data_IF_004524093307
#
_entry.id   IF_004524093307
#
_cell.length_a   1.000
_cell.length_b   1.000
_cell.length_c   1.000
_cell.angle_alpha   90.00
_cell.angle_beta   90.00
_cell.angle_gamma   90.00
#
_symmetry.space_group_name_H-M   'P 1'
#
loop_
_entity.id
_entity.type
_entity.pdbx_description
1 polymer ?
#
# COMPACT_ATOMS: atom_id res chain seq x y z
N UNK A 1 -18.19 0.32 -6.53
CA UNK A 1 -17.40 -0.06 -5.77
C UNK A 1 -16.10 -0.45 -7.13
N UNK A 2 -14.79 0.12 -6.66
CA UNK A 2 -14.05 -0.24 -7.81
C UNK A 2 -13.10 -1.69 -8.16
N UNK A 3 -13.35 -2.30 -9.19
CA UNK A 3 -13.04 -3.08 -9.84
C UNK A 3 -11.56 -3.72 -10.60
N UNK A 4 -11.19 -4.82 -10.52
CA UNK A 4 -9.89 -5.30 -10.69
C UNK A 4 -10.00 -4.77 -12.35
N UNK A 5 -11.05 -5.65 -12.97
CA UNK A 5 -11.49 -5.14 -14.19
C UNK A 5 -11.23 -3.18 -14.82
N UNK A 6 -11.29 -2.70 -14.02
CA UNK A 6 -11.60 -0.91 -13.87
C UNK A 6 -10.03 -0.75 -14.13
N UNK A 7 -9.09 -1.39 -13.20
CA UNK A 7 -7.77 -0.93 -12.98
C UNK A 7 -7.27 -1.42 -14.30
N UNK A 8 -7.13 -2.71 -14.34
CA UNK A 8 -6.73 -3.26 -16.35
C UNK A 8 -6.79 -2.64 -17.02
N UNK A 9 -8.25 -2.06 -17.50
CA UNK A 9 -8.52 -1.05 -18.39
C UNK A 9 -7.22 -0.34 -18.40
N UNK A 10 -7.68 0.90 -17.33
CA UNK A 10 -7.03 2.13 -16.94
C UNK A 10 -5.59 2.03 -17.37
N UNK A 11 -5.06 0.84 -16.62
CA UNK A 11 -3.60 0.38 -16.70
C UNK A 11 -3.12 0.73 -17.86
N UNK A 12 -3.56 -0.56 -18.81
CA UNK A 12 -3.14 -0.13 -20.02
C UNK A 12 -3.14 1.14 -20.94
N UNK A 13 -3.80 2.20 -20.72
CA UNK A 13 -3.62 3.42 -20.87
C UNK A 13 -2.77 4.47 -20.83
N UNK A 14 -2.68 4.28 -18.89
CA UNK A 14 -1.88 5.25 -17.81
C UNK A 14 -0.32 4.66 -17.95
N UNK A 15 0.13 3.23 -18.31
CA UNK A 15 1.23 2.79 -18.44
C UNK A 15 2.57 3.65 -18.98
N UNK A 16 1.90 3.83 -20.02
CA UNK A 16 3.56 4.80 -20.91
C UNK A 16 3.56 5.56 -20.03
N UNK A 17 2.75 6.72 -19.84
CA UNK A 17 3.05 8.45 -18.88
C UNK A 17 3.17 7.73 -17.54
N UNK A 18 3.14 6.93 -16.92
CA UNK A 18 3.64 6.78 -15.48
C UNK A 18 5.37 6.25 -15.41
N UNK A 19 5.40 5.12 -16.90
CA UNK A 19 6.66 4.77 -16.88
C UNK A 19 7.84 5.97 -17.00
N UNK A 20 7.25 6.62 -17.89
CA UNK A 20 8.09 8.01 -18.68
C UNK A 20 8.22 9.07 -16.83
N UNK A 21 6.96 8.98 -16.33
CA UNK A 21 7.42 9.57 -14.93
C UNK A 21 8.61 9.08 -13.76
N UNK A 22 8.37 7.39 -14.13
CA UNK A 22 9.45 7.13 -12.75
C UNK A 22 10.46 6.72 -13.37
N UNK A 23 11.07 6.18 -14.64
CA UNK A 23 12.57 5.87 -15.49
C UNK A 23 13.31 5.89 -14.65
N UNK A 24 13.46 7.63 -14.35
CA UNK A 24 14.97 7.97 -13.91
C UNK A 24 15.18 7.92 -12.64
N UNK A 25 13.86 7.86 -11.97
CA UNK A 25 14.53 7.56 -10.09
C UNK A 25 15.17 6.51 -10.08
N UNK A 26 16.12 6.25 -9.16
CA UNK A 26 17.01 5.34 -8.51
C UNK A 26 15.92 4.36 -7.73
N UNK A 27 15.65 3.22 -7.92
CA UNK A 27 15.25 2.24 -6.93
C UNK A 27 15.87 2.21 -6.29
N UNK A 28 14.78 2.36 -4.25
CA UNK A 28 15.24 1.50 -3.26
C UNK A 28 14.61 0.71 -2.73
N UNK A 29 16.08 -0.43 -2.31
CA UNK A 29 16.05 -1.50 -2.15
C UNK A 29 14.97 -2.23 -0.94
N UNK A 30 14.95 -1.06 -0.22
CA UNK A 30 13.67 -1.28 0.61
C UNK A 30 12.17 -0.19 0.28
N UNK A 31 12.31 -0.05 -0.78
CA UNK A 31 10.99 0.34 -1.15
C UNK A 31 9.98 -0.03 -1.71
N UNK A 32 8.65 0.39 -2.04
CA UNK A 32 7.23 -0.21 -2.80
C UNK A 32 8.18 -0.63 -4.22
N UNK A 33 7.94 -1.42 -5.04
CA UNK A 33 7.85 -1.71 -6.27
C UNK A 33 7.07 -0.42 -6.95
N UNK A 34 7.76 -0.27 -8.07
CA UNK A 34 6.84 1.14 -8.79
C UNK A 34 5.59 0.52 -10.09
N UNK A 35 5.57 -1.16 -9.94
CA UNK A 35 3.83 -1.88 -10.16
C UNK A 35 2.88 -1.50 -9.47
N UNK A 36 3.54 -1.61 -7.88
CA UNK A 36 2.72 -1.64 -6.64
C UNK A 36 2.22 -0.17 -6.56
N UNK A 37 3.30 1.34 -6.78
CA UNK A 37 2.81 2.12 -6.70
C UNK A 37 1.71 2.36 -7.76
N UNK A 38 2.23 2.28 -9.63
CA UNK A 38 1.40 2.24 -10.02
C UNK A 38 0.19 1.90 -9.95
N UNK A 39 0.21 0.81 -9.47
CA UNK A 39 -1.68 0.31 -9.35
C UNK A 39 -2.11 0.90 -7.80
N UNK A 40 -1.57 1.28 -6.68
CA UNK A 40 -2.22 2.25 -5.88
C UNK A 40 -2.72 3.63 -6.33
N UNK A 41 -1.77 4.07 -7.60
CA UNK A 41 -2.25 5.50 -8.38
C UNK A 41 -3.00 5.34 -9.27
N UNK A 42 -3.39 4.51 -9.61
CA UNK A 42 -4.91 3.83 -10.73
C UNK A 42 -6.12 3.99 -9.20
N UNK A 43 -5.88 2.89 -8.64
CA UNK A 43 -6.71 2.96 -7.81
C UNK A 43 -7.45 3.96 -6.66
N UNK A 44 -6.24 4.85 -6.26
CA UNK A 44 -6.37 6.42 -5.62
C UNK A 44 -7.50 7.13 -6.81
N UNK A 45 -6.82 7.19 -7.32
CA UNK A 45 -7.77 8.48 -8.40
C UNK A 45 -9.10 7.98 -8.65
N UNK A 46 -9.54 6.52 -8.63
CA UNK A 46 -10.68 6.45 -8.48
C UNK A 46 -11.49 6.57 -7.48
N UNK A 47 -10.96 7.04 -6.36
CA UNK A 47 -11.82 7.79 -5.14
C UNK A 47 -12.06 9.31 -4.92
N UNK A 48 -10.96 10.26 -5.83
CA UNK A 48 -10.54 11.16 -5.69
C UNK A 48 -10.41 11.71 -4.40
N UNK A 49 -9.32 11.32 -3.64
CA UNK A 49 -8.89 12.03 -2.51
C UNK A 49 -8.91 13.64 -2.32
N UNK A 50 -8.95 13.80 -0.86
CA UNK A 50 -8.45 14.85 -0.47
C UNK A 50 -6.99 15.13 0.04
N UNK A 51 -6.55 13.74 0.74
CA UNK A 51 -5.24 13.74 1.02
C UNK A 51 -4.95 12.56 0.99
N UNK A 52 -3.83 11.68 1.27
CA UNK A 52 -2.72 10.65 1.63
C UNK A 52 -2.08 10.85 2.56
N UNK A 53 -2.74 9.37 3.51
CA UNK A 53 -1.83 8.98 4.59
C UNK A 53 -0.87 8.13 4.59
N UNK A 54 0.13 8.05 4.90
CA UNK A 54 1.15 6.61 4.68
C UNK A 54 1.95 6.49 6.14
N UNK A 55 1.87 5.25 5.93
CA UNK A 55 3.19 4.88 7.08
C UNK A 55 3.90 3.92 7.41
N UNK A 56 5.11 3.88 7.97
CA UNK A 56 6.24 3.28 7.51
C UNK A 56 7.31 3.54 6.06
N UNK A 57 7.65 5.29 6.28
CA UNK A 57 8.35 5.57 5.20
C UNK A 57 9.56 5.20 5.19
N UNK A 58 10.26 4.60 5.94
CA UNK A 58 11.83 4.06 5.58
C UNK A 58 12.33 5.00 5.24
N UNK A 59 12.77 4.88 3.92
CA UNK A 59 14.26 5.77 3.16
C UNK A 59 13.26 6.49 2.33
N UNK A 60 12.16 6.47 2.45
CA UNK A 60 11.38 7.69 1.93
C UNK A 60 11.00 7.10 0.36
N UNK A 61 10.66 6.12 -0.64
CA UNK A 61 10.73 5.73 -2.00
C UNK A 61 9.08 5.72 -1.99
N UNK A 62 8.14 5.30 -1.62
CA UNK A 62 7.00 5.49 -2.01
C UNK A 62 6.10 6.08 -1.24
N UNK A 63 6.70 7.64 -0.45
CA UNK A 63 6.27 8.48 -0.30
C UNK A 63 6.75 10.04 -1.35
N UNK A 64 8.31 9.35 -2.25
CA UNK A 64 7.99 10.21 -3.10
C UNK A 64 7.40 9.70 -4.39
N UNK A 65 7.27 8.59 -4.55
CA UNK A 65 6.42 8.34 -5.46
C UNK A 65 5.39 9.02 -5.60
N UNK A 66 4.79 8.69 -3.74
CA UNK A 66 2.98 8.98 -3.99
C UNK A 66 3.40 10.75 -4.20
N UNK A 67 4.15 11.38 -4.00
CA UNK A 67 4.46 13.01 -4.12
C UNK A 67 4.53 13.61 -5.78
N UNK A 68 4.97 12.14 -6.21
CA UNK A 68 5.29 12.42 -8.14
C UNK A 68 4.33 12.03 -9.17
N UNK A 69 3.16 11.32 -8.09
CA UNK A 69 1.57 10.71 -8.64
C UNK A 69 0.71 11.53 -8.14
N UNK A 70 0.66 12.49 -7.23
CA UNK A 70 0.03 13.46 -6.49
C UNK A 70 0.38 14.92 -6.68
N UNK A 71 0.97 15.03 -7.34
CA UNK A 71 1.74 16.51 -6.92
C UNK A 71 0.78 17.72 -6.03
N UNK A 72 -0.44 17.64 -6.13
CA UNK A 72 -1.52 18.49 -5.66
C UNK A 72 -1.92 17.78 -4.33
N UNK A 73 -1.84 16.40 -4.07
CA UNK A 73 -2.91 16.55 -2.96
C UNK A 73 -1.83 16.76 -1.62
N UNK A 74 -1.94 17.01 -0.38
CA UNK A 74 -1.42 17.26 0.57
C UNK A 74 -1.10 15.34 0.92
N UNK A 75 0.63 15.04 1.13
CA UNK A 75 0.30 14.00 1.59
C UNK A 75 1.16 14.25 3.46
N UNK A 76 0.54 12.96 4.29
CA UNK A 76 1.22 12.63 5.71
C UNK A 76 1.82 11.70 5.54
N UNK A 77 2.99 11.68 5.75
CA UNK A 77 3.80 10.42 6.08
C UNK A 77 4.39 10.23 7.04
N UNK A 78 4.35 9.17 8.13
CA UNK A 78 4.48 8.55 9.61
C UNK A 78 6.14 8.01 9.21
N UNK A 79 6.83 8.21 10.24
CA UNK A 79 8.03 6.74 10.32
C UNK A 79 7.58 6.48 12.32
N UNK A 80 8.13 5.39 12.15
CA UNK A 80 7.61 4.95 14.08
C UNK A 80 9.01 5.72 14.37
N UNK A 81 10.36 5.69 14.62
CA UNK A 81 11.54 5.77 14.94
C UNK A 81 12.25 6.69 14.50
N UNK A 82 12.12 7.52 15.02
CA UNK A 82 12.95 9.40 14.25
C UNK A 82 14.57 8.82 14.67
N UNK A 83 15.08 8.06 14.96
CA UNK A 83 16.34 7.37 15.49
C UNK A 83 16.70 6.83 14.00
N UNK A 84 15.83 6.04 13.35
CA UNK A 84 16.16 5.38 12.61
C UNK A 84 17.34 5.75 11.32
N UNK A 85 18.31 5.20 11.21
CA UNK A 85 19.36 5.30 10.33
C UNK A 85 18.37 5.97 9.00
N UNK A 86 17.11 5.74 8.59
CA UNK A 86 16.60 5.95 7.09
C UNK A 86 15.94 7.03 7.36
N UNK A 87 15.88 7.74 8.32
CA UNK A 87 15.25 8.92 8.66
C UNK A 87 16.00 9.85 7.40
N UNK A 88 17.46 10.22 7.89
CA UNK A 88 18.20 11.40 7.22
C UNK A 88 17.84 10.64 5.47
N UNK A 89 18.19 9.81 5.13
CA UNK A 89 18.13 9.15 3.97
C UNK A 89 16.57 9.56 3.13
N UNK A 90 15.55 9.50 3.80
CA UNK A 90 14.23 9.80 3.37
C UNK A 90 13.97 11.61 3.35
N UNK A 91 14.39 12.24 4.25
CA UNK A 91 14.59 13.96 4.42
C UNK A 91 15.11 14.27 3.27
N UNK A 92 16.76 13.79 2.77
CA UNK A 92 17.34 14.09 1.26
C UNK A 92 16.71 13.98 0.31
N UNK A 93 15.81 12.67 0.59
CA UNK A 93 15.41 12.04 -0.90
C UNK A 93 14.15 13.02 -1.22
N UNK A 94 13.51 13.69 -0.40
CA UNK A 94 12.02 14.36 -0.14
C UNK A 94 12.09 15.93 0.32
N UNK A 95 13.50 16.00 -0.32
CA UNK A 95 13.90 17.13 0.32
C UNK A 95 13.24 18.36 -0.97
N UNK A 96 12.51 19.30 -1.05
CA UNK A 96 11.59 20.20 -2.24
C UNK A 96 9.96 20.07 -2.30
N UNK A 97 9.75 19.02 -1.55
CA UNK A 97 8.28 18.07 -1.46
C UNK A 97 7.59 19.22 -1.02
N UNK A 98 7.39 19.98 -1.46
CA UNK A 98 6.16 20.90 -0.41
C UNK A 98 4.81 20.32 -0.33
N UNK A 99 4.48 19.26 -0.51
CA UNK A 99 3.04 18.89 -0.54
C UNK A 99 3.10 17.19 0.67
N UNK A 100 4.13 17.16 1.23
CA UNK A 100 4.53 16.13 1.67
C UNK A 100 4.98 16.35 3.14
N UNK A 101 4.22 15.79 4.47
CA UNK A 101 4.65 16.26 6.08
C UNK A 101 5.01 15.52 6.65
N UNK A 102 6.44 15.10 7.04
CA UNK A 102 7.07 14.26 7.52
C UNK A 102 6.67 14.71 9.24
N UNK A 103 6.36 13.58 9.63
CA UNK A 103 5.76 13.06 10.61
C UNK A 103 6.31 11.85 11.93
N UNK A 104 6.37 12.00 12.91
CA UNK A 104 6.76 10.31 13.77
C UNK A 104 5.68 10.39 14.29
N UNK A 105 5.98 8.96 14.58
CA UNK A 105 4.74 8.10 15.92
C UNK A 105 4.26 6.78 15.78
N UNK A 106 3.59 6.45 16.77
CA UNK A 106 3.19 4.55 16.63
C UNK A 106 1.58 5.13 15.69
N UNK A 107 2.11 4.58 14.16
CA UNK A 107 0.66 4.91 13.33
C UNK A 107 -0.64 4.19 13.67
N UNK A 108 -0.92 3.05 14.53
CA UNK A 108 -1.78 2.96 15.46
C UNK A 108 -2.63 3.73 16.17
N UNK A 109 -1.97 4.66 16.71
CA UNK A 109 -2.44 5.46 17.41
C UNK A 109 -2.24 6.97 16.78
N UNK A 110 -1.47 7.44 15.93
CA UNK A 110 -1.51 8.61 15.33
C UNK A 110 -2.70 8.66 14.37
N UNK A 111 -2.45 7.47 13.18
CA UNK A 111 -3.61 7.40 12.11
C UNK A 111 -4.75 7.69 12.40
N UNK A 112 -5.86 6.87 13.36
CA UNK A 112 -6.88 7.18 13.58
C UNK A 112 -7.59 8.33 14.47
N UNK A 113 -6.73 9.28 14.53
CA UNK A 113 -6.82 10.65 15.13
C UNK A 113 -6.77 11.67 14.19
N UNK A 114 -5.76 11.32 13.33
CA UNK A 114 -5.39 12.51 11.92
C UNK A 114 -6.42 12.23 10.52
N UNK A 115 -6.55 11.25 10.55
CA UNK A 115 -7.63 10.56 9.24
C UNK A 115 -8.94 11.68 9.58
N UNK A 116 -9.40 11.69 7.72
CA UNK A 116 -10.31 12.84 7.70
C UNK A 116 -11.05 12.09 6.38
N UNK A 117 -12.40 11.89 6.67
CA UNK A 117 -13.46 11.36 5.54
C UNK A 117 -12.68 12.05 4.45
N UNK A 118 -12.69 11.30 3.30
CA UNK A 118 -12.17 11.50 1.72
C UNK A 118 -10.75 11.49 1.61
N UNK A 119 -9.56 10.88 2.70
CA UNK A 119 -8.25 10.56 2.90
C UNK A 119 -8.29 8.60 2.28
N UNK A 120 -7.08 8.51 1.89
CA UNK A 120 -6.58 7.91 1.48
C UNK A 120 -5.67 6.70 1.86
N UNK A 121 -5.12 5.71 2.63
CA UNK A 121 -4.47 5.28 3.40
C UNK A 121 -3.10 4.67 2.78
N UNK A 122 -1.85 4.34 2.98
CA UNK A 122 -1.02 3.40 2.66
C UNK A 122 -0.08 3.14 3.80
N UNK A 123 -0.42 1.86 4.59
CA UNK A 123 0.29 1.32 5.47
C UNK A 123 1.17 0.21 5.30
N UNK A 124 2.19 0.56 5.52
CA UNK A 124 3.45 -0.17 5.02
C UNK A 124 4.36 -0.63 6.25
N UNK A 125 3.88 -0.01 7.61
CA UNK A 125 3.94 -0.56 8.77
C UNK A 125 2.86 0.03 9.69
N UNK A 126 2.69 -0.57 10.73
CA UNK A 126 3.15 -1.79 11.40
C UNK A 126 3.01 -2.76 10.23
N UNK A 127 3.73 -3.88 10.07
CA UNK A 127 3.81 -4.98 8.95
C UNK A 127 2.50 -6.31 9.60
N UNK A 128 1.50 -7.31 9.13
CA UNK A 128 1.08 -8.25 9.39
C UNK A 128 -0.01 -8.00 10.07
N UNK A 129 -0.87 -8.50 11.18
CA UNK A 129 -1.72 -8.58 11.54
C UNK A 129 -1.98 -7.50 12.65
N UNK A 130 -1.05 -6.31 12.37
CA UNK A 130 -1.14 -5.05 13.55
C UNK A 130 -1.27 -4.08 12.11
N UNK A 131 -1.27 -4.18 10.72
CA UNK A 131 -1.38 -2.95 9.71
C UNK A 131 -2.87 -3.80 9.31
N UNK A 132 -2.85 -4.99 9.09
CA UNK A 132 -4.13 -5.48 8.71
C UNK A 132 -5.71 -4.86 9.68
N UNK A 133 -5.37 -4.51 11.07
CA UNK A 133 -6.30 -4.49 12.20
C UNK A 133 -6.50 -2.69 12.15
N UNK A 134 -5.13 -2.00 11.82
CA UNK A 134 -5.32 -0.83 11.57
C UNK A 134 -5.92 -0.29 10.34
N UNK A 135 -5.86 -0.99 9.05
CA UNK A 135 -6.69 -1.02 8.13
C UNK A 135 -8.47 -0.89 8.24
N UNK A 136 -8.15 -2.27 8.64
CA UNK A 136 -9.57 -2.38 8.92
C UNK A 136 -10.58 -1.25 10.44
N UNK A 137 -9.83 -1.35 11.01
CA UNK A 137 -10.17 0.20 12.09
C UNK A 137 -10.80 1.37 11.28
N UNK A 138 -9.87 1.93 10.50
CA UNK A 138 -9.31 3.42 9.81
C UNK A 138 -11.06 3.17 8.66
N UNK A 139 -11.17 2.10 7.93
CA UNK A 139 -12.17 2.02 7.28
C UNK A 139 -13.36 1.71 8.03
N UNK A 140 -13.69 1.08 9.05
CA UNK A 140 -14.99 0.96 9.75
C UNK A 140 -15.30 2.34 10.53
N UNK A 141 -14.14 2.80 11.15
CA UNK A 141 -14.61 4.43 11.67
C UNK A 141 -15.12 5.66 10.35
N UNK A 142 -15.36 4.98 9.11
CA UNK A 142 -15.05 5.94 8.10
C UNK A 142 -14.33 7.01 8.00
N UNK A 143 -12.78 6.69 8.61
CA UNK A 143 -12.05 7.49 8.58
C UNK A 143 -11.59 8.78 7.08
N UNK A 144 -11.44 7.10 6.63
CA UNK A 144 -10.74 6.62 4.98
C UNK A 144 -12.01 6.57 4.42
N UNK A 145 -11.61 6.69 2.67
CA UNK A 145 -12.17 5.75 1.58
C UNK A 145 -11.66 4.33 1.25
N UNK A 146 -10.61 4.28 1.38
CA UNK A 146 -9.59 3.08 0.74
C UNK A 146 -8.43 3.29 1.69
N UNK A 147 -7.93 1.94 1.98
CA UNK A 147 -6.75 1.49 2.74
C UNK A 147 -5.88 0.84 1.54
N UNK A 148 -4.51 1.18 1.61
CA UNK A 148 -3.92 -0.09 0.82
C UNK A 148 -2.65 -0.37 2.24
N UNK A 149 -2.58 -1.97 2.07
CA UNK A 149 -1.92 -2.81 3.15
C UNK A 149 -0.59 -3.14 2.66
N UNK A 150 0.53 -2.78 2.52
CA UNK A 150 1.50 -4.11 2.08
C UNK A 150 1.71 -4.92 2.70
N UNK A 151 2.75 -5.82 2.13
CA UNK A 151 3.30 -6.99 1.94
C UNK A 151 2.12 -8.35 2.66
N UNK A 152 0.64 -7.82 1.48
CA UNK A 152 0.10 -8.84 1.67
C UNK A 152 0.24 -9.97 0.63
N UNK A 153 1.08 -11.15 0.62
CA UNK A 153 1.19 -11.88 0.41
C UNK A 153 0.58 -12.90 -0.15
N UNK A 154 0.33 -13.73 -1.57
CA UNK A 154 -0.46 -15.16 -1.43
C UNK A 154 0.21 -16.07 -0.50
N UNK A 155 -0.95 -16.64 -0.20
CA UNK A 155 -0.67 -17.88 0.76
C UNK A 155 -0.43 -17.65 2.28
N UNK A 156 -0.75 -15.56 2.55
CA UNK A 156 -0.26 -15.55 4.19
C UNK A 156 -1.85 -15.86 4.98
N UNK A 157 -1.40 -15.67 6.04
CA UNK A 157 -2.70 -15.87 6.92
C UNK A 157 -3.30 -14.67 6.79
N UNK A 158 -2.86 -13.59 6.88
CA UNK A 158 -3.12 -12.51 6.54
C UNK A 158 -4.07 -11.96 4.87
N UNK A 159 -3.49 -12.49 3.82
CA UNK A 159 -4.20 -12.84 2.98
C UNK A 159 -5.34 -13.37 2.77
N UNK A 160 -5.59 -14.72 3.26
CA UNK A 160 -6.69 -15.15 3.60
C UNK A 160 -7.80 -15.05 4.00
N UNK A 161 -7.74 -13.97 5.53
CA UNK A 161 -8.08 -13.23 5.99
C UNK A 161 -8.87 -12.43 5.14
N UNK A 162 -7.87 -11.44 4.53
CA UNK A 162 -8.94 -10.38 3.61
C UNK A 162 -9.51 -10.93 2.20
N UNK A 163 -8.90 -11.95 1.72
CA UNK A 163 -10.16 -12.80 0.72
C UNK A 163 -11.05 -13.14 1.10
N UNK A 164 -11.42 -13.69 2.09
CA UNK A 164 -12.60 -14.21 3.15
C UNK A 164 -13.91 -13.29 3.54
N UNK A 165 -13.24 -12.30 4.31
CA UNK A 165 -13.57 -11.58 4.72
C UNK A 165 -14.10 -9.63 4.13
N UNK A 166 -13.31 -9.69 3.21
CA UNK A 166 -13.55 -8.45 2.24
C UNK A 166 -12.82 -9.10 0.72
N UNK A 167 -14.19 -10.04 0.02
CA UNK A 167 -13.99 -10.49 -1.11
C UNK A 167 -13.40 -9.48 -2.26
N UNK A 168 -13.85 -8.39 -2.26
CA UNK A 168 -13.89 -7.21 -3.17
C UNK A 168 -12.50 -6.18 -2.74
N UNK A 169 -11.46 -7.20 -2.14
CA UNK A 169 -10.13 -6.27 -1.87
C UNK A 169 -9.44 -6.70 -3.22
N UNK A 170 -8.95 -6.05 -3.62
CA UNK A 170 -8.37 -5.70 -5.28
C UNK A 170 -6.54 -5.89 -4.74
N UNK A 171 -5.91 -6.84 -5.13
CA UNK A 171 -4.61 -6.82 -5.17
C UNK A 171 -3.65 -6.45 -6.30
N UNK A 172 -2.11 -5.82 -6.37
CA UNK A 172 -1.43 -5.64 -6.96
C UNK A 172 -0.64 -7.01 -7.86
N UNK A 173 -0.93 -7.99 -7.18
CA UNK A 173 -0.33 -9.44 -8.02
C UNK A 173 -1.58 -9.90 -8.27
N UNK A 174 -2.46 -9.40 -8.75
CA UNK A 174 -3.60 -9.73 -9.91
C UNK A 174 -2.62 -10.21 -11.15
N UNK A 175 -2.97 -11.34 -11.76
CA UNK A 175 -2.12 -11.79 -12.80
C UNK A 175 -2.42 -10.72 -14.11
N UNK A 176 -3.57 -10.25 -14.30
CA UNK A 176 -3.95 -8.97 -15.63
C UNK A 176 -2.89 -7.54 -15.28
N UNK A 177 -3.66 -7.60 -14.04
CA UNK A 177 -2.66 -6.94 -13.73
C UNK A 177 -1.19 -6.64 -13.76
N UNK A 178 -0.40 -7.70 -13.10
CA UNK A 178 0.72 -7.59 -13.02
C UNK A 178 1.31 -8.07 -14.14
N UNK A 179 0.71 -8.78 -15.55
CA UNK A 179 1.17 -9.27 -17.14
C UNK A 179 1.31 -7.67 -17.67
N UNK A 180 0.54 -6.68 -17.03
CA UNK A 180 0.91 -5.13 -17.66
C UNK A 180 1.88 -4.45 -17.04
N UNK A 181 2.08 -4.43 -15.94
CA UNK A 181 2.91 -3.54 -14.64
C UNK A 181 4.23 -4.21 -14.12
N UNK A 182 4.40 -5.31 -14.79
CA UNK A 182 5.67 -6.25 -13.79
C UNK A 182 6.77 -5.37 -14.90
N UNK A 183 6.99 -5.03 -16.05
CA UNK A 183 8.30 -4.31 -16.94
C UNK A 183 8.40 -3.07 -16.19
N UNK A 184 8.19 -2.53 -15.34
CA UNK A 184 7.99 -1.20 -14.54
C UNK A 184 9.22 -1.55 -13.55
N UNK A 185 9.34 -2.46 -12.89
CA UNK A 185 10.23 -3.00 -11.72
C UNK A 185 11.55 -3.75 -12.73
N UNK A 186 11.95 -3.78 -13.74
CA UNK A 186 13.16 -4.18 -14.58
C UNK A 186 13.99 -3.61 -13.83
N UNK A 187 14.42 -2.63 -13.37
CA UNK A 187 15.69 -1.98 -12.61
C UNK A 187 15.36 -2.39 -11.26
N UNK A 188 14.15 -2.87 -10.81
CA UNK A 188 14.56 -3.54 -9.59
C UNK A 188 14.84 -5.55 -9.56
N UNK A 189 15.07 -5.45 -10.45
CA UNK A 189 14.81 -6.90 -10.77
C UNK A 189 16.07 -7.57 -9.61
N UNK A 190 16.95 -7.17 -9.81
CA UNK A 190 18.09 -7.67 -9.35
C UNK A 190 17.94 -7.34 -7.56
N UNK A 191 16.98 -6.81 -6.91
CA UNK A 191 17.10 -6.39 -6.06
C UNK A 191 15.84 -7.07 -5.58
N UNK A 192 15.08 -7.56 -6.11
CA UNK A 192 14.10 -8.42 -5.68
C UNK A 192 14.39 -9.79 -5.63
N UNK A 193 13.92 -10.45 -4.06
CA UNK A 193 14.48 -11.77 -3.93
C UNK A 193 14.07 -13.29 -5.18
N UNK A 194 14.66 -13.99 -5.67
CA UNK A 194 14.15 -15.20 -6.18
C UNK A 194 13.07 -15.95 -5.74
N UNK A 195 11.89 -16.35 -6.79
CA UNK A 195 10.56 -16.57 -6.06
C UNK A 195 9.41 -15.68 -5.56
N UNK A 196 10.18 -13.98 -5.85
CA UNK A 196 8.99 -12.76 -5.61
C UNK A 196 8.99 -12.02 -6.56
N UNK A 197 9.87 -12.77 -8.03
CA UNK A 197 9.04 -11.92 -9.20
C UNK A 197 8.42 -12.48 -9.68
N UNK A 198 7.37 -11.84 -10.46
CA UNK A 198 6.61 -12.13 -11.44
C UNK A 198 7.37 -12.99 -12.58
N UNK A 199 6.69 -14.26 -12.54
CA UNK A 199 6.91 -15.50 -13.93
C UNK A 199 5.55 -15.38 -14.56
N UNK A 200 5.48 -14.99 -15.64
CA UNK A 200 4.28 -15.42 -16.62
C UNK A 200 3.29 -16.93 -16.88
N UNK A 201 4.76 -17.83 -16.38
CA UNK A 201 4.12 -19.28 -16.75
C UNK A 201 4.25 -20.48 -15.42
N UNK A 202 4.57 -18.88 -14.38
CA UNK A 202 4.58 -20.20 -13.25
C UNK A 202 3.58 -19.77 -11.76
N UNK A 203 3.61 -20.29 -10.68
CA UNK A 203 2.49 -19.66 -9.76
C UNK A 203 3.36 -18.60 -8.93
N UNK A 204 3.94 -18.39 -9.67
CA UNK A 204 4.99 -17.21 -8.74
C UNK A 204 4.60 -15.92 -8.40
N UNK A 205 4.95 -16.00 -7.20
CA UNK A 205 4.67 -14.22 -6.52
C UNK A 205 4.89 -13.37 -6.62
N UNK A 206 4.35 -12.06 -7.17
CA UNK A 206 4.61 -11.00 -7.77
C UNK A 206 5.35 -10.15 -6.61
N UNK A 207 5.89 -9.70 -6.53
CA UNK A 207 6.27 -8.57 -5.37
C UNK A 207 6.00 -8.48 -3.89
N UNK A 208 5.91 -7.51 -3.36
CA UNK A 208 5.59 -7.94 -1.96
C UNK A 208 3.83 -7.90 -2.03
N UNK A 209 3.34 -7.62 -2.77
CA UNK A 209 2.08 -7.45 -3.14
C UNK A 209 1.28 -6.40 -1.93
N UNK A 210 0.27 -6.11 -2.75
CA UNK A 210 0.01 -4.14 -2.24
C UNK A 210 -1.56 -4.82 -2.31
N UNK A 211 -2.46 -4.99 -1.39
CA UNK A 211 -3.75 -5.34 -1.12
C UNK A 211 -4.53 -3.47 -1.24
N UNK A 212 -5.77 -3.08 -1.89
CA UNK A 212 -6.48 -2.22 -2.12
C UNK A 212 -7.92 -2.46 -1.30
N UNK A 213 -7.92 -2.32 -0.10
CA UNK A 213 -9.41 -2.24 0.66
C UNK A 213 -10.04 -1.24 0.51
N UNK A 214 -11.58 -1.53 0.30
CA UNK A 214 -12.39 -0.77 0.07
C UNK A 214 -13.31 -1.26 1.02
N UNK A 215 -14.80 -0.01 1.78
CA UNK A 215 -15.78 -0.36 2.31
C UNK A 215 -17.07 -0.70 1.75
N UNK A 216 -17.31 -2.40 2.07
CA UNK A 216 -18.28 -2.71 1.63
C UNK A 216 -19.86 -2.64 1.06
N UNK A 217 -20.10 -2.33 0.36
CA UNK A 217 -21.72 -1.55 0.35
C UNK A 217 -22.67 -2.10 0.82
N UNK A 218 -22.32 -2.81 1.48
CA UNK A 218 -23.76 -3.95 2.49
C UNK A 218 -23.24 -3.92 3.85
N UNK A 219 -22.27 -3.17 4.83
CA UNK A 219 -21.82 -3.43 6.02
C UNK A 219 -20.72 -4.54 5.74
N UNK A 220 -20.81 -5.02 7.50
CA UNK A 220 -19.63 -6.49 7.72
C UNK A 220 -18.23 -5.67 8.01
N UNK A 221 -17.58 -4.62 8.07
CA UNK A 221 -16.61 -4.32 8.27
C UNK A 221 -16.22 -4.62 10.17
N UNK A 222 -17.46 -4.16 10.38
CA UNK A 222 -17.45 -4.45 12.19
C UNK A 222 -17.12 -5.77 12.52
N UNK A 223 -17.70 -6.51 12.01
CA UNK A 223 -17.70 -8.25 12.14
C UNK A 223 -15.81 -8.55 11.20
N UNK A 224 -15.17 -7.76 10.45
CA UNK A 224 -14.21 -7.91 9.85
C UNK A 224 -13.11 -7.85 10.97
N UNK A 225 -13.51 -6.44 11.40
CA UNK A 225 -12.57 -5.91 12.76
C UNK A 225 -12.11 -6.45 13.76
N UNK A 226 -13.45 -7.41 14.48
CA UNK A 226 -13.97 -8.44 15.55
C UNK A 226 -12.84 -9.54 15.36
N UNK A 227 -12.88 -10.15 14.06
CA UNK A 227 -12.38 -11.42 13.49
C UNK A 227 -11.38 -10.95 13.66
N UNK A 228 -10.53 -10.19 12.98
CA UNK A 228 -9.01 -10.21 12.78
C UNK A 228 -8.46 -9.86 14.59
N UNK A 229 -9.02 -8.97 15.15
CA UNK A 229 -8.59 -8.95 16.53
C UNK A 229 -8.26 -10.67 17.07
N UNK A 230 -9.54 -11.44 17.62
CA UNK A 230 -9.22 -12.60 17.60
C UNK A 230 -8.25 -13.46 16.71
N UNK A 231 -7.94 -13.34 15.13
CA UNK A 231 -6.91 -14.01 14.37
C UNK A 231 -5.36 -13.64 15.01
N UNK A 232 -5.14 -12.03 15.28
CA UNK A 232 -3.90 -11.83 15.62
C UNK A 232 -3.63 -12.45 17.49
N UNK A 233 -4.80 -12.80 18.08
CA UNK A 233 -4.35 -12.99 19.39
C UNK A 233 -4.00 -14.31 19.42
N UNK A 234 -4.39 -15.24 18.13
CA UNK A 234 -4.31 -16.91 18.28
C UNK A 234 -3.05 -17.19 17.84
N UNK A 235 -2.13 -16.10 17.06
CA UNK A 235 -1.04 -16.70 16.71
C UNK A 235 0.05 -15.84 17.98
N UNK A 236 -0.11 -15.14 18.81
CA UNK A 236 0.84 -14.30 19.63
C UNK A 236 0.53 -15.66 20.69
N UNK A 237 -0.22 -16.69 20.52
CA UNK A 237 -0.37 -17.48 21.50
C UNK A 237 0.25 -18.63 21.06
N UNK A 238 0.66 -18.81 20.25
CA UNK A 238 1.27 -20.33 19.35
C UNK A 238 2.96 -19.52 18.90
N UNK A 239 3.30 -18.20 19.06
CA UNK A 239 4.49 -18.02 18.86
C UNK A 239 5.38 -17.59 20.44
N UNK A 240 4.54 -17.92 21.04
CA UNK A 240 5.13 -17.93 22.76
C UNK A 240 5.28 -19.46 23.44
#
# INVERSE_FOLDING_TARGET
>A
MLTIDDVVRVAEQELPAYAERVRHLPYERKGILYSEMFFLSLCTRASAPKRILESGRARGQSTLLLAICFPHLPIISLEHDPRSPDVPVAAERLRGRANVDLRFGDATRVLPHVAQVDDVALIDGPKGWRGVRLALRLLAEGSVRMVFVHDVLPGTPERRFLEKWLPHALYSDDRRFAAIAHRLDAAAAESIPDGQRWDPDGDARYGYSLACLQPPAGGGLGLARLAAIFAGLRRTAADA
#
